data_IF_759032670937
#
_entry.id   IF_759032670937
#
_cell.length_a   1.000
_cell.length_b   1.000
_cell.length_c   1.000
_cell.angle_alpha   90.00
_cell.angle_beta   90.00
_cell.angle_gamma   90.00
#
_symmetry.space_group_name_H-M   'P 1'
#
loop_
_entity.id
_entity.type
_entity.pdbx_description
1 polymer ?
#
# COMPACT_ATOMS: atom_id res chain seq x y z
N UNK A 1 8.95 -121.33 -131.08
CA UNK A 1 8.59 -122.29 -130.00
C UNK A 1 9.17 -121.59 -128.79
N UNK A 2 10.09 -122.59 -128.20
CA UNK A 2 11.28 -122.52 -126.99
C UNK A 2 11.82 -120.98 -126.80
N UNK A 3 12.16 -120.38 -127.82
CA UNK A 3 13.13 -119.14 -127.89
C UNK A 3 11.83 -117.78 -127.99
N UNK A 4 11.03 -118.31 -128.29
CA UNK A 4 10.12 -117.30 -128.53
C UNK A 4 9.08 -116.98 -127.13
N UNK A 5 9.33 -117.83 -126.22
CA UNK A 5 8.93 -118.09 -125.20
C UNK A 5 9.81 -117.19 -123.68
N UNK A 6 11.48 -117.43 -124.21
CA UNK A 6 12.18 -116.79 -123.42
C UNK A 6 12.05 -115.53 -123.93
N UNK A 7 11.85 -115.29 -125.02
CA UNK A 7 12.19 -113.52 -125.14
C UNK A 7 10.85 -112.62 -124.83
N UNK A 8 9.53 -113.32 -124.48
CA UNK A 8 8.44 -112.94 -123.93
C UNK A 8 8.82 -112.68 -122.62
N UNK A 9 9.53 -113.69 -121.82
CA UNK A 9 9.50 -113.62 -120.36
C UNK A 9 10.53 -112.94 -120.35
N UNK A 10 11.74 -112.33 -121.02
CA UNK A 10 12.78 -111.47 -120.62
C UNK A 10 11.78 -110.05 -121.08
N UNK A 11 10.92 -109.47 -121.86
CA UNK A 11 10.17 -108.35 -122.07
C UNK A 11 9.18 -108.40 -121.23
N UNK A 12 8.89 -108.91 -120.46
CA UNK A 12 7.88 -109.41 -119.56
C UNK A 12 8.53 -108.45 -117.93
N UNK A 13 10.18 -109.35 -117.98
CA UNK A 13 10.78 -109.22 -117.05
C UNK A 13 11.22 -107.87 -116.45
N UNK A 14 11.69 -107.33 -118.41
CA UNK A 14 11.86 -105.95 -118.35
C UNK A 14 11.41 -104.70 -118.23
N UNK A 15 9.70 -105.23 -118.15
CA UNK A 15 8.24 -104.50 -117.95
C UNK A 15 8.31 -104.30 -116.47
N UNK A 16 8.48 -105.60 -115.93
CA UNK A 16 8.34 -105.62 -114.73
C UNK A 16 9.44 -104.19 -113.36
N UNK A 17 10.27 -104.58 -114.37
CA UNK A 17 11.85 -104.00 -113.69
C UNK A 17 11.78 -102.57 -113.94
N UNK A 18 11.10 -101.79 -115.24
CA UNK A 18 11.18 -100.41 -115.73
C UNK A 18 9.71 -100.12 -114.62
N UNK A 19 8.51 -100.48 -114.68
CA UNK A 19 7.49 -100.40 -113.67
C UNK A 19 8.17 -100.46 -111.86
N UNK A 20 8.98 -101.32 -111.61
CA UNK A 20 9.11 -101.13 -110.55
C UNK A 20 10.44 -100.24 -110.11
N UNK A 21 11.18 -99.71 -110.65
CA UNK A 21 12.27 -98.47 -111.06
C UNK A 21 10.71 -97.54 -110.79
N UNK A 22 10.26 -97.19 -111.79
CA UNK A 22 8.94 -96.26 -111.63
C UNK A 22 8.29 -95.96 -110.38
N UNK A 23 7.93 -96.93 -109.87
CA UNK A 23 7.06 -96.70 -108.67
C UNK A 23 8.04 -96.52 -107.79
N UNK A 24 9.41 -96.82 -107.42
CA UNK A 24 10.39 -96.51 -106.96
C UNK A 24 10.37 -95.20 -106.85
N UNK A 25 10.81 -94.57 -107.89
CA UNK A 25 10.85 -93.20 -108.42
C UNK A 25 9.80 -92.25 -107.73
N UNK A 26 8.66 -93.14 -108.09
CA UNK A 26 7.21 -92.23 -107.28
C UNK A 26 7.61 -92.14 -105.83
N UNK A 27 7.69 -93.16 -105.41
CA UNK A 27 7.40 -93.08 -103.71
C UNK A 27 8.69 -92.38 -102.72
N UNK A 28 10.02 -92.12 -104.44
CA UNK A 28 11.15 -91.52 -104.14
C UNK A 28 10.63 -89.89 -103.27
N UNK A 29 9.83 -89.87 -104.75
CA UNK A 29 9.22 -88.20 -104.75
C UNK A 29 8.19 -87.85 -103.97
N UNK A 30 7.45 -88.81 -103.61
CA UNK A 30 6.16 -88.80 -102.83
C UNK A 30 7.36 -88.36 -101.50
N UNK A 31 8.37 -88.97 -100.80
CA UNK A 31 8.93 -89.00 -99.59
C UNK A 31 9.67 -87.65 -99.99
N UNK A 32 10.07 -87.24 -101.19
CA UNK A 32 10.81 -85.66 -100.76
C UNK A 32 9.87 -84.73 -100.54
N UNK A 33 8.44 -84.90 -101.27
CA UNK A 33 7.15 -84.15 -101.23
C UNK A 33 6.57 -84.18 -99.86
N UNK A 34 6.68 -85.10 -99.15
CA UNK A 34 6.19 -85.19 -97.57
C UNK A 34 7.03 -84.79 -97.14
N UNK A 35 8.45 -85.08 -97.02
CA UNK A 35 9.51 -84.18 -96.09
C UNK A 35 9.53 -82.76 -96.35
N UNK A 36 9.19 -82.33 -97.74
CA UNK A 36 9.24 -80.92 -97.91
C UNK A 36 8.11 -80.22 -96.97
N UNK A 37 6.49 -80.87 -96.86
CA UNK A 37 5.94 -80.65 -96.39
C UNK A 37 6.18 -80.50 -94.61
N UNK A 38 6.55 -81.46 -94.26
CA UNK A 38 7.19 -81.26 -92.77
C UNK A 38 8.34 -80.31 -92.71
N UNK A 39 9.03 -80.21 -93.51
CA UNK A 39 9.88 -79.05 -93.53
C UNK A 39 9.44 -77.63 -93.30
N UNK A 40 8.26 -77.52 -93.63
CA UNK A 40 7.61 -76.24 -94.10
C UNK A 40 6.70 -76.09 -92.85
N UNK A 41 6.55 -77.25 -92.13
CA UNK A 41 5.65 -77.04 -90.48
C UNK A 41 6.28 -77.18 -89.82
N UNK A 42 7.44 -77.25 -89.57
CA UNK A 42 8.56 -77.34 -88.64
C UNK A 42 8.54 -75.52 -88.83
N UNK A 43 9.13 -75.39 -90.01
CA UNK A 43 9.59 -73.70 -90.12
C UNK A 43 8.83 -72.64 -89.50
N UNK A 44 7.33 -73.23 -89.99
CA UNK A 44 5.98 -72.18 -89.40
C UNK A 44 6.34 -72.51 -87.63
N UNK A 45 6.54 -73.21 -87.49
CA UNK A 45 6.41 -73.92 -85.73
C UNK A 45 7.78 -72.89 -85.22
N UNK A 46 8.46 -73.37 -86.14
CA UNK A 46 10.20 -72.39 -85.21
C UNK A 46 9.51 -70.68 -85.36
N UNK A 47 8.99 -70.49 -85.73
CA UNK A 47 8.41 -68.66 -86.41
C UNK A 47 7.86 -68.97 -85.39
N UNK A 48 6.73 -69.11 -85.44
CA UNK A 48 5.82 -69.06 -84.08
C UNK A 48 6.12 -68.98 -82.57
N UNK A 49 6.94 -69.76 -82.07
CA UNK A 49 7.71 -69.99 -81.12
C UNK A 49 9.10 -68.80 -80.91
N UNK A 50 9.52 -68.48 -81.93
CA UNK A 50 10.42 -67.14 -82.16
C UNK A 50 9.97 -66.00 -81.85
N UNK A 51 8.46 -65.83 -82.10
CA UNK A 51 7.51 -65.01 -81.97
C UNK A 51 6.96 -64.90 -80.86
N UNK A 52 6.08 -66.12 -80.53
CA UNK A 52 6.02 -66.27 -78.76
C UNK A 52 7.02 -65.68 -77.53
N UNK A 53 8.43 -66.31 -77.80
CA UNK A 53 10.01 -65.97 -77.03
C UNK A 53 10.06 -64.10 -77.19
N UNK A 54 9.89 -63.68 -78.29
CA UNK A 54 10.30 -62.21 -78.68
C UNK A 54 8.87 -61.81 -77.51
N UNK A 55 8.03 -62.17 -78.01
CA UNK A 55 6.50 -61.19 -76.76
C UNK A 55 6.74 -61.70 -75.41
N UNK A 56 7.06 -62.71 -74.82
CA UNK A 56 7.44 -62.82 -73.70
C UNK A 56 8.71 -62.01 -73.11
N UNK A 57 9.62 -61.89 -74.10
CA UNK A 57 11.29 -61.05 -73.58
C UNK A 57 10.48 -60.00 -73.46
N UNK A 58 9.55 -59.43 -74.35
CA UNK A 58 8.89 -57.30 -74.39
C UNK A 58 8.49 -57.35 -73.43
N UNK A 59 7.35 -58.54 -72.55
CA UNK A 59 6.61 -58.14 -71.58
C UNK A 59 7.67 -58.31 -70.33
N UNK A 60 8.72 -59.14 -70.25
CA UNK A 60 9.81 -59.04 -68.83
C UNK A 60 10.24 -57.95 -69.01
N UNK A 61 10.54 -57.20 -69.87
CA UNK A 61 11.49 -56.25 -70.51
C UNK A 61 10.56 -55.16 -69.67
N UNK A 62 8.72 -55.06 -70.13
CA UNK A 62 8.33 -53.62 -70.12
C UNK A 62 7.90 -53.85 -67.90
N UNK A 63 7.78 -55.09 -67.85
CA UNK A 63 7.45 -55.22 -66.05
C UNK A 63 8.53 -54.88 -65.38
N UNK A 64 9.91 -54.99 -66.00
CA UNK A 64 11.06 -54.73 -65.31
C UNK A 64 11.22 -52.90 -65.05
N UNK A 65 10.86 -52.24 -66.47
CA UNK A 65 10.77 -51.03 -66.48
C UNK A 65 9.57 -50.08 -65.88
N UNK A 66 8.33 -51.10 -65.58
CA UNK A 66 7.85 -50.66 -64.61
C UNK A 66 7.86 -51.09 -63.19
N UNK A 67 8.36 -51.63 -63.09
CA UNK A 67 8.77 -52.08 -61.80
C UNK A 67 10.22 -50.72 -61.16
N UNK A 68 10.53 -50.62 -62.17
CA UNK A 68 12.00 -49.11 -61.73
C UNK A 68 11.35 -48.32 -61.57
N UNK A 69 10.56 -47.97 -62.41
CA UNK A 69 10.08 -46.73 -62.40
C UNK A 69 9.26 -46.61 -60.83
N UNK A 70 8.56 -47.79 -60.37
CA UNK A 70 7.79 -47.84 -58.91
C UNK A 70 8.88 -47.67 -57.85
N UNK A 71 9.99 -48.06 -58.10
CA UNK A 71 10.97 -48.02 -57.29
C UNK A 71 11.35 -46.53 -57.48
N UNK A 72 11.67 -45.55 -58.11
CA UNK A 72 11.70 -44.37 -58.69
C UNK A 72 11.23 -43.72 -57.69
N UNK A 73 9.90 -43.77 -57.64
CA UNK A 73 8.44 -42.86 -57.54
C UNK A 73 8.14 -43.46 -56.13
N UNK A 74 8.99 -44.21 -55.39
CA UNK A 74 8.82 -44.88 -53.86
C UNK A 74 9.72 -44.08 -53.19
N UNK A 75 11.57 -44.45 -53.99
CA UNK A 75 12.45 -43.19 -53.78
C UNK A 75 11.83 -41.99 -53.49
N UNK A 76 11.47 -41.11 -54.53
CA UNK A 76 11.34 -39.66 -54.08
C UNK A 76 10.21 -39.52 -53.06
N UNK A 77 9.74 -40.70 -52.74
CA UNK A 77 8.70 -39.99 -51.61
C UNK A 77 9.37 -40.65 -50.66
N UNK A 78 10.07 -41.46 -50.47
CA UNK A 78 10.88 -41.65 -48.83
C UNK A 78 12.07 -40.45 -48.85
N UNK A 79 12.23 -39.57 -49.72
CA UNK A 79 12.97 -38.41 -49.71
C UNK A 79 12.23 -36.96 -48.97
N UNK A 80 10.70 -37.03 -49.98
CA UNK A 80 9.77 -35.82 -48.86
C UNK A 80 9.50 -36.28 -47.69
N UNK A 81 9.08 -37.83 -47.37
CA UNK A 81 8.87 -37.73 -45.90
C UNK A 81 10.18 -37.83 -45.14
N UNK A 82 11.65 -37.70 -45.67
CA UNK A 82 13.06 -37.89 -44.65
C UNK A 82 12.91 -36.16 -44.62
N UNK A 83 12.68 -35.51 -45.22
CA UNK A 83 13.21 -33.47 -45.62
C UNK A 83 11.85 -33.35 -44.66
N UNK A 84 10.77 -33.90 -44.60
CA UNK A 84 9.62 -33.71 -43.59
C UNK A 84 9.94 -34.01 -42.20
N UNK A 85 10.48 -35.40 -41.72
CA UNK A 85 10.94 -35.83 -40.58
C UNK A 85 11.92 -34.60 -40.08
N UNK A 86 13.32 -34.02 -40.83
CA UNK A 86 14.37 -33.39 -40.61
C UNK A 86 13.47 -31.76 -40.54
N UNK A 87 12.40 -31.32 -40.82
CA UNK A 87 11.87 -30.35 -40.22
C UNK A 87 11.23 -30.42 -38.82
N UNK A 88 10.72 -31.19 -38.61
CA UNK A 88 9.71 -31.33 -37.65
C UNK A 88 11.13 -31.48 -36.25
N UNK A 89 11.83 -32.73 -36.58
CA UNK A 89 13.35 -32.34 -35.70
C UNK A 89 13.55 -31.03 -35.44
N UNK A 90 13.77 -30.15 -36.15
CA UNK A 90 14.12 -29.15 -35.72
C UNK A 90 13.56 -28.00 -35.24
N UNK A 91 12.11 -27.96 -35.69
CA UNK A 91 11.37 -27.29 -34.95
C UNK A 91 10.77 -28.18 -33.47
N UNK A 92 11.39 -28.94 -32.81
CA UNK A 92 11.07 -29.66 -31.72
C UNK A 92 12.08 -29.32 -31.04
N UNK A 93 13.46 -29.19 -31.85
CA UNK A 93 14.73 -28.61 -31.15
C UNK A 93 14.69 -27.09 -30.50
N UNK A 94 13.93 -26.22 -31.25
CA UNK A 94 13.60 -24.97 -31.28
C UNK A 94 12.56 -24.64 -30.15
N UNK A 95 11.47 -25.92 -29.61
CA UNK A 95 10.35 -25.53 -29.18
C UNK A 95 11.31 -26.21 -27.58
N UNK A 96 12.08 -27.53 -27.71
CA UNK A 96 12.85 -27.68 -26.35
C UNK A 96 13.45 -26.47 -26.05
N UNK A 97 14.33 -26.02 -26.28
CA UNK A 97 15.42 -25.00 -26.03
C UNK A 97 14.17 -23.26 -25.28
N UNK A 98 12.76 -23.29 -26.03
CA UNK A 98 12.39 -22.30 -25.61
C UNK A 98 11.61 -22.54 -24.50
N UNK A 99 11.00 -24.05 -23.83
CA UNK A 99 11.15 -24.51 -22.65
C UNK A 99 12.15 -24.53 -21.48
N UNK A 100 13.39 -24.21 -21.88
CA UNK A 100 14.37 -24.28 -20.88
C UNK A 100 14.55 -22.93 -21.09
N UNK A 101 14.37 -21.80 -21.38
CA UNK A 101 14.21 -20.65 -21.00
C UNK A 101 13.07 -20.00 -20.73
N UNK A 102 12.13 -20.84 -20.63
CA UNK A 102 10.57 -20.69 -19.85
C UNK A 102 11.33 -21.71 -18.17
N UNK A 103 11.48 -22.34 -18.21
CA UNK A 103 12.00 -23.03 -16.79
C UNK A 103 12.85 -22.26 -16.24
N UNK A 104 14.23 -21.93 -16.70
CA UNK A 104 15.11 -20.43 -16.26
C UNK A 104 14.45 -19.24 -15.46
N UNK A 105 13.34 -18.68 -16.58
CA UNK A 105 12.58 -17.78 -15.85
C UNK A 105 11.66 -17.88 -14.62
N UNK A 106 11.36 -19.28 -14.73
CA UNK A 106 10.36 -19.65 -13.77
C UNK A 106 11.38 -19.68 -12.31
N UNK A 107 12.80 -20.44 -12.49
CA UNK A 107 13.36 -20.41 -11.37
C UNK A 107 14.10 -19.14 -10.94
N UNK A 108 14.13 -17.99 -12.03
CA UNK A 108 14.30 -16.46 -11.39
C UNK A 108 13.48 -16.16 -10.63
N UNK A 109 12.39 -16.40 -11.10
CA UNK A 109 10.95 -15.65 -10.51
C UNK A 109 10.66 -16.30 -9.01
N UNK A 110 11.21 -17.66 -8.83
CA UNK A 110 10.92 -18.36 -7.35
C UNK A 110 12.48 -18.21 -6.49
N UNK A 111 13.36 -17.31 -7.03
CA UNK A 111 14.18 -17.25 -6.23
C UNK A 111 13.81 -15.50 -5.94
N UNK A 112 13.42 -14.60 -6.59
CA UNK A 112 13.03 -13.39 -6.37
C UNK A 112 11.39 -13.91 -5.26
N UNK A 113 10.64 -14.53 -5.08
CA UNK A 113 10.06 -14.34 -4.57
C UNK A 113 10.42 -14.55 -2.86
N UNK A 114 11.16 -15.42 -3.54
CA UNK A 114 12.12 -16.32 -1.73
C UNK A 114 12.98 -15.40 -1.00
N UNK A 115 13.29 -14.06 -2.00
CA UNK A 115 13.96 -13.15 -1.50
C UNK A 115 13.08 -12.11 -0.93
N UNK A 116 11.95 -12.41 -0.91
CA UNK A 116 11.03 -11.11 -1.15
C UNK A 116 10.27 -11.23 0.79
N UNK A 117 9.57 -12.74 0.27
CA UNK A 117 9.39 -13.67 1.34
C UNK A 117 10.74 -13.65 2.59
N UNK A 118 11.65 -14.08 2.75
CA UNK A 118 12.98 -13.46 3.59
C UNK A 118 13.02 -11.52 4.40
N UNK A 119 12.68 -11.03 3.10
CA UNK A 119 12.36 -9.61 3.80
C UNK A 119 10.63 -9.01 4.34
N UNK A 120 10.41 -9.72 3.78
CA UNK A 120 9.17 -9.70 4.63
C UNK A 120 9.27 -10.03 5.94
N UNK A 121 9.52 -11.73 6.13
CA UNK A 121 9.55 -11.91 7.98
C UNK A 121 10.75 -11.22 8.61
N UNK A 122 11.94 -10.64 8.00
CA UNK A 122 12.84 -9.73 8.81
C UNK A 122 11.81 -8.54 9.02
N UNK A 123 11.04 -7.99 8.20
CA UNK A 123 10.01 -6.51 8.64
C UNK A 123 9.20 -7.19 9.34
N UNK A 124 8.74 -8.80 9.99
CA UNK A 124 7.72 -9.01 10.61
C UNK A 124 8.52 -8.62 11.96
N UNK A 125 9.45 -9.39 11.71
CA UNK A 125 9.88 -9.75 13.07
C UNK A 125 10.68 -8.06 14.05
N UNK A 126 11.06 -7.49 13.23
CA UNK A 126 11.26 -5.74 13.69
C UNK A 126 10.03 -5.16 13.89
N UNK A 127 8.92 -5.27 13.36
CA UNK A 127 7.55 -4.68 13.82
C UNK A 127 7.08 -5.33 15.38
N UNK A 128 7.48 -6.70 14.92
CA UNK A 128 7.49 -7.50 16.38
C UNK A 128 7.80 -6.77 17.49
N UNK A 129 9.72 -6.38 17.41
CA UNK A 129 10.31 -6.07 17.89
C UNK A 129 9.75 -4.68 18.95
N UNK A 130 9.60 -3.56 17.67
CA UNK A 130 9.30 -2.42 18.10
C UNK A 130 7.61 -2.15 18.82
N UNK A 131 6.74 -2.99 18.71
CA UNK A 131 5.53 -2.80 19.36
C UNK A 131 6.00 -3.63 20.51
N UNK A 132 6.74 -4.41 20.66
CA UNK A 132 7.37 -4.62 22.39
C UNK A 132 7.96 -3.52 22.78
N UNK A 133 9.04 -2.63 22.74
CA UNK A 133 9.61 -1.61 22.59
C UNK A 133 8.63 -0.47 22.98
N UNK A 134 7.63 -0.44 22.55
CA UNK A 134 6.20 0.91 22.73
C UNK A 134 5.77 0.35 23.61
N UNK A 135 5.28 -1.11 23.68
CA UNK A 135 4.70 -1.76 25.00
C UNK A 135 5.50 -1.43 26.43
N UNK A 136 6.52 -1.65 26.33
CA UNK A 136 7.10 -1.35 27.46
C UNK A 136 7.21 0.05 28.09
N UNK A 137 7.79 0.74 27.08
CA UNK A 137 7.66 2.18 27.19
C UNK A 137 6.43 2.88 27.36
N UNK A 138 5.00 2.53 27.38
CA UNK A 138 3.47 2.98 27.70
C UNK A 138 3.55 2.34 29.24
N UNK A 139 4.12 1.56 29.68
CA UNK A 139 3.99 0.87 30.98
C UNK A 139 4.99 1.18 31.90
N UNK A 140 6.50 1.80 31.14
CA UNK A 140 7.00 2.84 31.97
C UNK A 140 6.60 3.93 32.44
N UNK A 141 5.71 4.26 31.50
CA UNK A 141 5.18 6.08 31.66
C UNK A 141 4.10 6.02 31.95
N UNK A 142 3.29 4.89 32.13
CA UNK A 142 2.03 4.78 33.51
C UNK A 142 2.40 4.37 34.64
N UNK A 143 3.68 3.63 34.66
CA UNK A 143 4.00 3.53 36.30
C UNK A 143 4.46 4.59 37.16
N UNK A 144 5.48 5.67 36.14
CA UNK A 144 5.61 6.66 36.30
C UNK A 144 4.89 7.92 36.69
N UNK A 145 3.72 8.27 35.86
CA UNK A 145 2.49 8.77 36.62
C UNK A 145 1.95 8.13 37.62
N UNK A 146 1.71 7.37 37.95
CA UNK A 146 1.33 6.49 39.17
C UNK A 146 2.01 6.96 40.67
N UNK A 147 3.33 7.14 40.24
CA UNK A 147 4.06 7.30 41.30
C UNK A 147 4.04 8.49 41.75
N UNK A 148 4.02 9.67 40.14
CA UNK A 148 3.69 10.63 40.75
C UNK A 148 2.53 11.24 40.95
N UNK A 149 1.28 10.53 40.55
CA UNK A 149 0.19 11.02 41.83
C UNK A 149 0.08 10.33 42.93
N UNK A 150 0.96 9.15 43.46
CA UNK A 150 0.55 8.82 44.90
C UNK A 150 1.97 10.34 45.32
N UNK A 151 2.86 10.63 45.13
CA UNK A 151 3.59 11.83 45.17
C UNK A 151 2.96 12.93 45.74
N UNK A 152 2.11 13.74 44.57
CA UNK A 152 1.03 14.20 44.94
C UNK A 152 -0.15 14.42 46.32
N UNK A 153 -0.37 13.12 46.18
CA UNK A 153 -1.62 12.37 47.06
C UNK A 153 -0.80 12.68 48.51
N UNK A 154 0.32 12.03 48.70
CA UNK A 154 0.77 12.43 49.99
C UNK A 154 0.95 13.68 50.19
N UNK A 155 1.56 14.87 49.41
CA UNK A 155 1.60 16.28 49.67
C UNK A 155 -0.03 16.75 50.08
N UNK A 156 -1.00 16.23 49.64
CA UNK A 156 -2.43 16.65 49.64
C UNK A 156 -2.66 16.33 51.21
N UNK A 157 -2.36 15.20 51.30
CA UNK A 157 -2.57 14.50 52.91
C UNK A 157 -1.87 15.17 53.86
N UNK A 158 -0.77 15.88 54.13
CA UNK A 158 0.01 16.31 54.80
C UNK A 158 -0.20 18.09 55.10
N UNK A 159 -0.50 18.52 53.90
CA UNK A 159 -1.23 19.95 53.87
C UNK A 159 -2.26 19.57 54.49
N UNK A 160 -3.27 19.28 54.11
CA UNK A 160 -4.52 19.09 55.02
C UNK A 160 -4.54 18.80 56.20
N UNK A 161 -3.58 18.18 56.65
CA UNK A 161 -3.21 17.65 58.26
C UNK A 161 -3.01 19.04 58.74
N UNK A 162 -1.69 19.54 58.00
CA UNK A 162 -1.31 21.15 58.62
C UNK A 162 -2.32 22.25 58.79
N UNK A 163 -3.06 22.60 57.76
CA UNK A 163 -4.27 23.20 57.73
C UNK A 163 -5.40 22.94 58.85
N UNK A 164 -5.83 21.29 59.12
CA UNK A 164 -6.56 20.94 60.30
C UNK A 164 -6.04 21.32 61.31
N UNK A 165 -4.46 21.62 61.67
CA UNK A 165 -3.90 21.82 62.92
C UNK A 165 -3.75 23.12 62.97
N UNK A 166 -3.66 24.45 62.31
CA UNK A 166 -4.00 25.44 62.12
C UNK A 166 -5.33 26.06 62.55
N UNK A 167 -6.50 25.41 62.21
CA UNK A 167 -7.90 25.73 61.85
C UNK A 167 -8.28 25.53 63.25
N UNK A 168 -7.37 24.22 64.27
CA UNK A 168 -7.16 23.84 65.95
C UNK A 168 -6.83 24.80 66.58
N UNK A 169 -5.50 25.61 66.14
CA UNK A 169 -5.25 26.45 67.08
C UNK A 169 -5.72 27.97 67.00
N UNK A 170 -6.42 28.42 65.61
CA UNK A 170 -7.37 29.57 65.45
C UNK A 170 -8.13 29.63 66.38
N UNK A 171 -9.31 28.02 66.97
CA UNK A 171 -9.94 28.13 67.38
C UNK A 171 -9.78 28.26 68.88
N UNK A 172 -8.86 27.69 69.39
CA UNK A 172 -7.89 28.09 70.36
C UNK A 172 -7.65 29.63 70.70
N UNK A 173 -7.33 29.88 69.66
CA UNK A 173 -7.34 31.27 70.04
C UNK A 173 -8.36 32.24 69.93
N UNK A 174 -9.69 31.90 69.41
CA UNK A 174 -10.53 32.67 69.50
C UNK A 174 -11.19 32.17 71.04
N UNK A 175 -11.48 30.93 71.39
CA UNK A 175 -11.29 31.07 72.58
C UNK A 175 -10.57 31.72 73.67
N UNK A 176 -9.53 31.72 73.77
CA UNK A 176 -8.86 32.79 74.43
C UNK A 176 -9.23 34.15 73.96
N UNK A 177 -9.42 34.79 73.28
CA UNK A 177 -9.72 35.96 73.37
C UNK A 177 -11.34 35.95 73.70
N UNK A 178 -12.13 35.02 73.54
CA UNK A 178 -13.52 35.16 74.09
C UNK A 178 -13.40 35.50 75.33
N UNK A 179 -12.20 34.67 76.13
CA UNK A 179 -12.27 34.51 78.03
C UNK A 179 -11.36 35.88 78.14
N UNK A 180 -10.94 36.75 76.98
CA UNK A 180 -10.24 37.97 77.65
C UNK A 180 -11.43 38.77 77.56
N UNK A 181 -11.80 39.23 76.53
CA UNK A 181 -13.24 39.93 76.18
C UNK A 181 -13.75 39.56 77.57
N UNK A 182 -14.57 38.33 77.73
CA UNK A 182 -15.09 38.39 79.47
C UNK A 182 -14.51 38.78 80.34
N UNK A 183 -13.35 38.84 80.98
CA UNK A 183 -12.38 39.55 81.85
C UNK A 183 -12.31 40.64 81.99
N UNK A 184 -12.42 41.09 80.86
CA UNK A 184 -12.65 42.72 80.38
C UNK A 184 -13.64 43.14 80.60
N UNK A 185 -14.62 42.50 80.03
CA UNK A 185 -16.05 42.73 80.55
C UNK A 185 -16.37 42.95 82.21
N UNK A 186 -15.98 41.95 82.77
CA UNK A 186 -16.10 41.81 84.55
C UNK A 186 -14.98 42.92 85.02
N UNK A 187 -14.01 43.38 84.38
CA UNK A 187 -13.29 44.01 85.30
C UNK A 187 -14.00 45.77 84.45
N UNK A 188 -14.20 45.92 82.93
CA UNK A 188 -14.97 47.17 82.63
C UNK A 188 -16.41 47.57 83.95
N UNK A 189 -17.34 46.39 83.81
CA UNK A 189 -17.91 46.13 84.98
C UNK A 189 -18.05 46.92 86.30
N UNK A 190 -16.79 46.00 86.89
CA UNK A 190 -16.35 46.66 87.91
C UNK A 190 -15.92 47.85 88.68
N UNK A 191 -14.87 48.26 87.31
CA UNK A 191 -14.35 50.00 87.20
C UNK A 191 -15.92 51.05 87.00
N UNK A 192 -17.20 50.56 85.73
CA UNK A 192 -18.19 51.20 86.41
C UNK A 192 -19.30 51.01 87.37
N UNK A 193 -18.67 50.12 88.05
CA UNK A 193 -19.15 49.93 89.47
C UNK A 193 -18.55 51.07 90.37
N UNK A 194 -17.41 51.06 90.22
CA UNK A 194 -16.70 52.13 91.36
C UNK A 194 -16.89 53.53 90.72
N UNK A 195 -17.04 53.96 89.37
CA UNK A 195 -17.17 55.21 88.82
C UNK A 195 -18.70 55.72 89.22
N UNK A 196 -19.80 54.43 88.97
CA UNK A 196 -20.96 54.58 89.76
C UNK A 196 -21.17 54.81 91.11
N UNK A 197 -20.28 54.88 91.86
CA UNK A 197 -20.21 54.95 93.10
C UNK A 197 -19.23 56.17 93.13
N UNK A 198 -18.77 56.77 92.35
CA UNK A 198 -17.84 58.21 92.21
C UNK A 198 -18.50 59.08 91.89
N UNK A 199 -19.78 59.01 90.72
CA UNK A 199 -20.03 60.21 90.19
C UNK A 199 -20.00 60.49 89.27
N UNK A 200 -19.26 60.02 87.97
CA UNK A 200 -18.76 60.32 87.13
C UNK A 200 -19.39 59.77 85.94
N UNK A 201 -20.33 60.39 85.50
CA UNK A 201 -21.34 60.35 83.42
C UNK A 201 -20.00 61.04 82.78
N UNK A 202 -19.84 60.37 81.89
CA UNK A 202 -19.56 61.19 80.34
C UNK A 202 -20.42 60.39 78.92
N UNK A 203 -21.09 61.62 78.53
CA UNK A 203 -21.67 61.81 77.43
C UNK A 203 -20.49 61.29 76.45
N UNK A 204 -21.14 60.92 75.38
CA UNK A 204 -20.10 60.47 74.15
C UNK A 204 -20.87 60.96 72.84
N UNK A 205 -20.29 62.02 72.30
CA UNK A 205 -20.25 62.32 71.11
C UNK A 205 -19.89 61.63 69.88
N UNK A 206 -20.47 60.60 69.15
CA UNK A 206 -19.82 59.39 67.46
C UNK A 206 -20.26 60.76 66.59
N UNK A 207 -19.46 61.26 65.81
CA UNK A 207 -20.08 61.65 64.18
C UNK A 207 -18.61 62.23 63.65
N UNK A 208 -18.10 61.65 62.75
CA UNK A 208 -17.36 61.86 61.49
C UNK A 208 -17.16 60.54 60.77
N UNK A 209 -17.47 60.15 59.27
CA UNK A 209 -17.80 60.22 58.88
C UNK A 209 -17.65 59.84 57.14
N UNK A 210 -18.37 59.68 56.47
CA UNK A 210 -18.70 58.75 55.07
C UNK A 210 -19.02 60.05 53.73
N UNK A 211 -17.61 60.84 53.52
CA UNK A 211 -17.85 61.11 52.15
C UNK A 211 -16.08 61.62 51.36
N UNK A 212 -15.90 60.50 50.86
CA UNK A 212 -14.63 60.47 49.88
C UNK A 212 -14.77 59.35 49.02
N UNK A 213 -15.94 59.39 48.19
CA UNK A 213 -16.04 58.31 46.50
C UNK A 213 -16.39 59.01 45.59
N UNK A 214 -16.87 60.62 44.92
CA UNK A 214 -17.25 60.98 44.13
C UNK A 214 -15.95 61.28 42.89
N UNK A 215 -15.03 61.40 44.03
CA UNK A 215 -13.99 62.71 42.57
C UNK A 215 -13.21 61.26 41.85
N UNK A 216 -12.92 60.36 42.08
CA UNK A 216 -12.48 58.98 41.48
C UNK A 216 -13.14 58.51 40.40
N UNK A 217 -14.51 58.53 40.23
CA UNK A 217 -15.28 57.91 39.69
C UNK A 217 -15.44 58.50 38.01
N UNK A 218 -15.44 59.81 38.45
CA UNK A 218 -15.70 60.82 37.67
C UNK A 218 -14.42 61.27 36.36
N UNK A 219 -13.46 60.87 36.80
CA UNK A 219 -11.71 60.86 36.30
C UNK A 219 -11.56 59.47 35.20
N UNK A 220 -12.26 58.49 36.24
CA UNK A 220 -12.06 57.03 35.97
C UNK A 220 -13.32 57.03 34.32
N UNK A 221 -14.23 57.63 34.21
CA UNK A 221 -15.28 57.85 33.39
C UNK A 221 -15.00 58.83 31.95
N UNK A 222 -14.37 59.81 32.55
CA UNK A 222 -13.59 60.55 31.20
C UNK A 222 -12.20 59.59 30.54
N UNK A 223 -11.42 58.74 31.16
CA UNK A 223 -10.46 58.05 31.11
C UNK A 223 -10.31 56.97 30.37
N UNK A 224 -11.89 56.30 30.47
CA UNK A 224 -12.18 54.87 30.05
C UNK A 224 -12.63 55.06 28.38
N UNK A 225 -13.94 55.89 28.51
CA UNK A 225 -14.10 56.76 26.93
C UNK A 225 -13.41 57.31 25.83
N UNK A 226 -11.99 57.78 26.72
CA UNK A 226 -11.06 58.10 25.79
C UNK A 226 -10.20 56.64 25.14
N UNK A 227 -10.11 56.08 26.50
CA UNK A 227 -9.71 55.07 25.97
C UNK A 227 -10.38 53.84 24.84
N UNK A 228 -11.78 53.75 24.83
CA UNK A 228 -12.71 53.05 24.18
C UNK A 228 -12.53 53.60 23.04
N UNK A 229 -12.56 55.07 22.62
CA UNK A 229 -12.83 55.86 21.37
C UNK A 229 -11.20 55.56 20.53
N UNK A 230 -9.49 55.19 21.57
CA UNK A 230 -8.85 55.02 20.49
C UNK A 230 -8.34 53.08 20.32
N UNK A 231 -8.71 52.21 21.32
CA UNK A 231 -8.52 51.22 21.14
C UNK A 231 -9.93 50.12 20.21
N UNK A 232 -10.70 50.76 20.22
CA UNK A 232 -12.01 50.00 19.95
C UNK A 232 -12.13 50.40 18.40
N UNK A 233 -11.21 49.50 17.97
CA UNK A 233 -11.13 49.48 16.04
C UNK A 233 -12.26 49.18 15.41
N UNK A 234 -13.44 48.33 15.84
CA UNK A 234 -14.62 47.61 15.19
C UNK A 234 -15.68 48.51 15.38
N UNK A 235 -15.84 49.85 16.77
CA UNK A 235 -16.54 50.65 17.36
C UNK A 235 -18.09 49.57 17.47
N UNK A 236 -17.41 48.52 18.63
CA UNK A 236 -18.71 47.54 18.98
C UNK A 236 -19.26 48.42 20.81
N UNK A 237 -18.29 49.51 20.79
CA UNK A 237 -18.36 49.39 22.39
C UNK A 237 -17.78 48.82 24.12
N UNK A 238 -17.27 47.33 23.48
CA UNK A 238 -16.28 46.75 24.13
C UNK A 238 -14.63 46.66 23.22
N UNK A 239 -13.73 46.13 24.57
CA UNK A 239 -12.46 45.75 24.39
C UNK A 239 -12.08 44.48 23.78
N UNK A 240 -12.07 44.31 23.17
CA UNK A 240 -11.11 42.37 23.17
C UNK A 240 -9.79 42.42 23.34
N UNK A 241 -9.05 41.18 23.66
CA UNK A 241 -7.60 41.35 24.30
C UNK A 241 -6.86 42.03 22.83
N UNK A 242 -7.22 40.91 21.84
CA UNK A 242 -6.33 41.23 20.68
C UNK A 242 -7.01 42.29 20.00
N UNK A 243 -7.80 43.65 20.23
CA UNK A 243 -7.78 44.74 20.32
C UNK A 243 -6.63 45.86 21.07
N UNK A 244 -6.48 45.31 22.30
CA UNK A 244 -5.86 46.01 23.26
C UNK A 244 -4.22 45.58 22.81
N UNK A 245 -4.02 44.29 22.95
CA UNK A 245 -2.36 44.04 21.72
C UNK A 245 -2.34 44.58 20.68
N UNK A 246 -3.01 44.59 20.05
CA UNK A 246 -2.58 45.12 18.31
C UNK A 246 -2.54 46.84 18.65
N UNK A 247 -3.43 47.47 19.52
CA UNK A 247 -3.64 48.82 19.69
C UNK A 247 -1.66 48.89 20.12
N UNK A 248 -1.48 48.24 21.25
CA UNK A 248 -0.26 48.43 22.04
C UNK A 248 1.23 48.41 20.81
N UNK A 249 0.85 47.52 20.30
CA UNK A 249 1.96 47.47 19.01
C UNK A 249 1.95 48.80 18.50
N UNK A 250 0.98 49.62 17.70
CA UNK A 250 1.12 50.48 17.56
C UNK A 250 1.07 52.08 17.71
N UNK A 251 1.04 52.26 19.06
CA UNK A 251 0.78 53.02 19.86
C UNK A 251 1.69 52.93 21.62
N UNK A 252 2.90 52.88 21.22
CA UNK A 252 3.52 52.87 22.56
C UNK A 252 2.82 53.78 23.56
N UNK A 253 2.08 55.25 23.36
CA UNK A 253 1.83 55.58 24.42
C UNK A 253 0.52 55.05 25.42
N UNK A 254 -0.05 54.21 24.72
CA UNK A 254 -1.37 53.11 25.74
C UNK A 254 -0.55 51.94 26.87
N UNK A 255 0.91 51.84 26.13
CA UNK A 255 1.73 51.46 27.69
C UNK A 255 1.82 52.14 28.72
N UNK A 256 2.50 53.29 28.87
CA UNK A 256 2.51 54.11 29.66
C UNK A 256 1.22 54.60 30.47
N UNK A 257 -0.04 54.28 30.07
CA UNK A 257 -1.89 54.69 30.52
C UNK A 257 -2.04 53.64 31.17
N UNK A 258 -1.46 51.97 30.80
CA UNK A 258 -2.05 50.39 31.57
C UNK A 258 -0.99 50.86 32.38
N UNK A 259 0.01 51.16 32.85
CA UNK A 259 1.56 51.54 33.51
C UNK A 259 1.90 49.65 33.22
N UNK A 260 1.96 49.19 32.42
CA UNK A 260 2.62 47.92 31.39
C UNK A 260 4.20 48.21 30.73
N UNK A 261 4.99 48.01 32.03
CA UNK A 261 6.08 47.43 31.56
C UNK A 261 7.30 46.13 31.71
N UNK A 262 7.74 45.75 30.71
CA UNK A 262 8.53 44.53 30.55
C UNK A 262 8.92 44.12 28.85
N UNK A 263 9.65 43.29 28.51
CA UNK A 263 10.07 42.84 27.34
C UNK A 263 8.73 42.36 26.25
N UNK A 264 8.68 41.77 25.40
CA UNK A 264 7.40 41.35 24.63
C UNK A 264 6.70 40.64 24.81
N UNK A 265 7.25 39.39 25.25
CA UNK A 265 7.01 38.58 25.92
C UNK A 265 6.15 39.01 27.37
N UNK A 266 6.37 39.32 28.25
CA UNK A 266 6.48 39.81 29.89
C UNK A 266 5.36 40.88 29.82
N UNK A 267 5.17 41.61 28.56
CA UNK A 267 4.01 42.80 27.97
C UNK A 267 2.71 42.06 27.95
N UNK A 268 2.49 40.71 27.25
CA UNK A 268 1.58 40.45 26.46
C UNK A 268 1.31 39.62 27.58
N UNK A 269 1.42 38.68 28.82
CA UNK A 269 1.36 38.12 30.14
C UNK A 269 0.95 38.75 31.01
N UNK A 270 1.45 40.48 31.18
CA UNK A 270 0.79 41.50 31.99
C UNK A 270 -0.71 41.87 31.81
N UNK A 271 -0.65 42.08 30.26
CA UNK A 271 -1.81 42.40 29.53
C UNK A 271 -3.37 41.52 30.07
N UNK A 272 -3.09 40.35 30.01
CA UNK A 272 -3.65 38.96 30.27
C UNK A 272 -4.27 38.90 31.58
N UNK A 273 -3.23 39.30 32.51
CA UNK A 273 -3.93 39.54 33.61
C UNK A 273 -4.31 41.02 34.29
N UNK A 274 -4.16 41.92 33.33
CA UNK A 274 -4.80 42.70 33.63
C UNK A 274 -6.24 42.63 33.07
N UNK A 275 -6.36 42.16 31.42
CA UNK A 275 -7.67 41.85 31.46
C UNK A 275 -8.62 40.85 31.53
N UNK A 276 -8.09 39.78 32.77
CA UNK A 276 -8.49 39.06 33.78
C UNK A 276 -9.40 39.66 34.49
N UNK A 277 -8.39 40.74 35.04
CA UNK A 277 -8.92 41.30 36.54
C UNK A 277 -10.04 42.38 35.92
N UNK A 278 -10.31 42.98 34.76
CA UNK A 278 -11.06 43.67 34.30
C UNK A 278 -12.85 43.27 34.09
N UNK A 279 -12.20 42.16 33.05
CA UNK A 279 -13.44 40.91 32.29
C UNK A 279 -13.93 40.53 33.84
N UNK A 280 -14.96 41.05 34.72
CA UNK A 280 -15.43 40.61 35.66
C UNK A 280 -16.92 39.77 35.48
N UNK A 281 -16.99 39.60 34.33
CA UNK A 281 -18.55 38.84 33.80
C UNK A 281 -18.15 37.65 32.97
N UNK A 282 -16.84 37.63 32.19
CA UNK A 282 -16.25 36.46 31.81
C UNK A 282 -16.58 36.36 30.00
N UNK A 283 -16.93 37.19 29.72
CA UNK A 283 -17.58 37.46 28.38
C UNK A 283 -16.00 37.60 27.39
N UNK A 284 -14.71 37.69 27.85
CA UNK A 284 -13.80 37.61 27.07
C UNK A 284 -13.73 39.49 26.14
N UNK A 285 -14.80 40.07 27.26
CA UNK A 285 -14.83 41.48 26.27
C UNK A 285 -14.63 42.65 27.95
N UNK A 286 -14.08 43.86 27.36
CA UNK A 286 -14.17 44.69 28.56
C UNK A 286 -15.13 45.85 28.15
N UNK A 287 -16.11 45.86 28.61
CA UNK A 287 -17.42 46.73 28.89
C UNK A 287 -16.69 48.10 29.24
N UNK A 288 -17.11 49.57 28.97
CA UNK A 288 -17.19 50.70 29.64
C UNK A 288 -17.15 50.32 31.06
N UNK A 289 -18.30 50.35 31.20
CA UNK A 289 -18.79 50.14 32.52
C UNK A 289 -17.62 49.16 33.39
N UNK A 290 -16.98 48.08 33.06
CA UNK A 290 -15.95 47.12 33.61
C UNK A 290 -14.43 48.17 33.56
N UNK A 291 -14.35 48.71 32.56
CA UNK A 291 -12.69 49.74 32.82
C UNK A 291 -12.77 50.65 33.43
N UNK A 292 -14.31 51.27 33.40
CA UNK A 292 -14.36 52.82 34.67
C UNK A 292 -14.56 51.77 36.08
N UNK A 293 -14.92 50.61 36.52
CA UNK A 293 -14.36 50.40 37.54
C UNK A 293 -13.10 49.75 38.14
N UNK A 294 -11.95 49.18 36.76
CA UNK A 294 -10.87 48.61 37.13
C UNK A 294 -10.24 50.22 37.24
N UNK A 295 -10.67 51.06 36.43
CA UNK A 295 -9.72 52.72 36.39
C UNK A 295 -10.14 52.96 37.71
N UNK A 296 -11.59 53.06 38.30
CA UNK A 296 -11.62 54.08 39.68
C UNK A 296 -10.81 53.14 40.82
N UNK A 297 -10.72 51.74 40.68
CA UNK A 297 -9.93 50.95 41.52
C UNK A 297 -8.42 51.00 41.68
N UNK A 298 -7.82 51.64 40.51
CA UNK A 298 -6.71 52.12 40.01
C UNK A 298 -6.46 53.10 40.58
N UNK A 299 -7.31 54.27 40.40
CA UNK A 299 -7.17 55.60 41.15
C UNK A 299 -7.39 55.78 42.28
N UNK A 300 -7.94 54.82 43.11
CA UNK A 300 -8.17 54.87 44.78
C UNK A 300 -6.91 54.59 45.53
N UNK A 301 -6.30 53.52 44.04
CA UNK A 301 -5.20 53.16 45.13
C UNK A 301 -3.80 53.85 45.35
N UNK A 302 -3.87 54.72 44.13
CA UNK A 302 -2.91 55.68 43.69
C UNK A 302 -2.66 56.95 44.26
N UNK A 303 -3.87 57.42 44.98
CA UNK A 303 -3.75 58.52 45.85
C UNK A 303 -3.44 58.95 47.19
N UNK A 304 -3.14 57.61 47.49
CA UNK A 304 -2.66 57.96 48.97
C UNK A 304 -1.36 57.46 48.78
N UNK A 305 -0.69 57.69 48.14
CA UNK A 305 1.09 57.32 48.31
C UNK A 305 1.97 58.61 48.01
N UNK A 306 1.69 60.09 47.72
CA UNK A 306 1.89 61.23 47.53
C UNK A 306 2.12 62.01 48.99
N UNK A 307 1.59 61.39 49.92
CA UNK A 307 1.62 62.42 51.80
C UNK A 307 2.46 61.25 52.61
N UNK A 308 3.74 60.96 51.81
CA UNK A 308 4.58 60.13 53.15
C UNK A 308 5.78 61.35 52.57
#
# INVERSE_FOLDING_TARGET
AFQDTERLLMDQKVKNEEAREKAEREAKEKQRQLEALRLGEYQQRLEALEKQRNLFQEKALQQSKDHDRLLDARSKHIAVYKQKFEKLEDDLKIRLASLRDYDEQIRQTHQTLSDFQGTADRTRVALEDWETKLSNKSADHFSERNALMHRYQNQITTLEKRLSGVESEILRVMARNKAYRQQRADLNSLSMGILRTLGFSRDRDEKTGTRIQGSARDRAKHKASEMLAKLDANEDGSLTLDEVVESLRQDPTVQRKLDISGDEQGEIEQIRLWFGMADANTDDRISEQELIDVLAKMYSTTTDDWKQ
#
